data_IF_825833516371
#
_entry.id   IF_825833516371
#
_cell.length_a   1.000
_cell.length_b   1.000
_cell.length_c   1.000
_cell.angle_alpha   90.00
_cell.angle_beta   90.00
_cell.angle_gamma   90.00
#
_symmetry.space_group_name_H-M   'P 1'
#
loop_
_entity.id
_entity.type
_entity.pdbx_description
1 polymer ?
#
# COMPACT_ATOMS: atom_id res chain seq x y z
N UNK A 1 12.65 24.50 0.90
CA UNK A 1 11.80 23.61 -0.23
C UNK A 1 10.50 22.63 0.68
N UNK A 2 9.98 22.49 0.00
CA UNK A 2 8.47 21.64 0.75
C UNK A 2 8.81 19.96 0.56
N UNK A 3 9.41 19.17 1.44
CA UNK A 3 9.36 17.70 1.55
C UNK A 3 8.03 17.11 0.72
N UNK A 4 7.52 17.25 0.68
CA UNK A 4 6.37 16.65 -0.81
C UNK A 4 6.90 16.67 -2.02
N UNK A 5 6.89 17.56 -2.70
CA UNK A 5 7.58 18.33 -3.34
C UNK A 5 8.79 17.60 -4.14
N UNK A 6 9.44 17.24 -3.61
CA UNK A 6 11.00 16.73 -3.68
C UNK A 6 10.68 14.83 -3.99
N UNK A 7 10.00 14.53 -2.88
CA UNK A 7 9.29 12.89 -2.84
C UNK A 7 8.37 12.89 -3.96
N UNK A 8 7.50 13.81 -4.52
CA UNK A 8 6.48 13.45 -5.87
C UNK A 8 7.72 13.64 -7.10
N UNK A 9 8.89 14.65 -7.09
CA UNK A 9 9.76 14.27 -8.30
C UNK A 9 10.72 13.21 -8.37
N UNK A 10 11.13 12.87 -7.33
CA UNK A 10 11.45 11.31 -6.91
C UNK A 10 10.73 10.46 -7.67
N UNK A 11 9.71 10.30 -7.12
CA UNK A 11 8.58 8.92 -7.89
C UNK A 11 8.33 9.22 -9.59
N UNK A 12 8.56 10.36 -9.55
CA UNK A 12 8.50 11.08 -11.38
C UNK A 12 9.37 10.26 -11.79
N UNK A 13 10.46 10.40 -11.45
CA UNK A 13 11.61 10.10 -12.45
C UNK A 13 12.04 8.81 -11.85
N UNK A 14 11.76 7.78 -10.91
CA UNK A 14 11.93 6.80 -10.62
C UNK A 14 10.73 5.44 -12.01
N UNK A 15 9.83 6.44 -12.17
CA UNK A 15 9.04 5.88 -13.16
C UNK A 15 9.56 6.33 -14.68
N UNK A 16 10.09 7.13 -14.90
CA UNK A 16 11.29 7.59 -16.30
C UNK A 16 10.24 8.40 -16.43
N UNK A 17 9.11 9.15 -15.88
CA UNK A 17 8.14 10.16 -16.77
C UNK A 17 8.97 11.75 -16.40
N UNK A 18 8.79 12.26 -17.68
CA UNK A 18 8.46 13.75 -17.86
C UNK A 18 7.51 14.55 -16.99
N UNK A 19 7.33 15.91 -16.52
CA UNK A 19 6.45 16.48 -15.53
C UNK A 19 5.43 16.46 -16.48
N UNK A 20 5.49 16.57 -18.40
CA UNK A 20 4.07 16.42 -18.96
C UNK A 20 3.50 15.08 -19.29
N UNK A 21 4.38 13.94 -18.91
CA UNK A 21 3.68 12.76 -19.12
C UNK A 21 3.40 12.50 -17.57
N UNK A 22 3.65 13.22 -16.95
CA UNK A 22 2.40 13.06 -15.48
C UNK A 22 1.35 13.80 -15.36
N UNK A 23 1.64 14.94 -15.89
CA UNK A 23 0.13 15.84 -16.66
C UNK A 23 -0.90 15.38 -17.18
N UNK A 24 -0.35 14.89 -18.21
CA UNK A 24 -0.94 13.80 -19.05
C UNK A 24 -2.08 12.62 -18.20
N UNK A 25 -1.06 12.11 -17.77
CA UNK A 25 -2.00 10.71 -17.03
C UNK A 25 -2.75 10.90 -16.07
N UNK A 26 -2.59 11.74 -15.06
CA UNK A 26 -2.70 12.87 -13.85
C UNK A 26 -4.07 13.38 -14.11
N UNK A 27 -4.26 14.49 -15.22
CA UNK A 27 -5.01 15.64 -15.70
C UNK A 27 -4.47 16.48 -15.17
N UNK A 28 -3.65 16.70 -14.15
CA UNK A 28 -2.65 17.59 -13.62
C UNK A 28 -2.29 18.34 -14.42
N UNK A 29 -2.21 19.36 -14.34
CA UNK A 29 -1.71 20.81 -15.17
C UNK A 29 -0.13 20.37 -15.39
N UNK A 30 0.48 20.96 -16.36
CA UNK A 30 2.06 20.38 -15.96
C UNK A 30 2.89 21.68 -15.22
N UNK A 31 2.04 22.97 -15.71
CA UNK A 31 2.17 24.02 -14.57
C UNK A 31 2.47 23.90 -13.39
N UNK A 32 1.46 23.17 -13.00
CA UNK A 32 0.86 22.56 -11.58
C UNK A 32 1.67 21.55 -10.43
N UNK A 33 1.88 20.83 -11.70
CA UNK A 33 2.89 19.77 -11.02
C UNK A 33 4.44 20.77 -10.87
N UNK A 34 5.16 21.05 -11.72
CA UNK A 34 6.16 22.07 -11.26
C UNK A 34 6.29 22.86 -10.64
N UNK A 35 5.04 23.58 -10.27
CA UNK A 35 4.67 24.34 -8.73
C UNK A 35 5.15 23.27 -7.63
N UNK A 36 4.29 22.36 -7.49
CA UNK A 36 4.94 21.65 -6.49
C UNK A 36 5.66 20.82 -6.22
N UNK A 37 6.27 20.30 -7.24
CA UNK A 37 8.04 19.76 -7.70
C UNK A 37 9.10 20.80 -6.92
N UNK A 38 9.12 21.92 -6.93
CA UNK A 38 9.84 23.33 -6.60
C UNK A 38 9.23 24.08 -5.37
N UNK A 39 8.40 23.12 -4.81
CA UNK A 39 8.07 23.95 -3.60
C UNK A 39 7.16 25.45 -4.32
N UNK A 40 6.88 25.58 -4.61
CA UNK A 40 6.33 26.78 -5.33
C UNK A 40 4.96 27.18 -5.06
N UNK A 41 4.20 25.49 -5.01
CA UNK A 41 3.00 24.89 -4.15
C UNK A 41 2.99 24.30 -3.22
N UNK A 42 2.30 24.63 -2.02
CA UNK A 42 1.93 23.55 -0.83
C UNK A 42 1.69 22.17 -1.38
N UNK A 43 1.50 21.45 -0.16
CA UNK A 43 0.78 20.07 -0.18
C UNK A 43 -0.55 20.26 -1.13
N UNK A 44 -1.06 19.50 -2.46
CA UNK A 44 -2.05 19.23 -3.01
C UNK A 44 -3.09 18.88 -2.33
N UNK A 45 -4.38 19.05 -2.45
CA UNK A 45 -5.62 18.62 -1.81
C UNK A 45 -5.53 17.13 -1.81
N UNK A 46 -6.11 16.41 -1.01
CA UNK A 46 -6.30 15.14 -1.30
C UNK A 46 -7.05 14.54 -2.67
N UNK A 47 -7.71 15.23 -3.38
CA UNK A 47 -8.45 14.86 -4.67
C UNK A 47 -7.51 14.83 -5.69
N UNK A 48 -6.44 15.84 -5.71
CA UNK A 48 -4.84 15.81 -6.36
C UNK A 48 -4.26 14.90 -6.30
N UNK A 49 -3.93 14.66 -5.05
CA UNK A 49 -2.93 13.79 -4.68
C UNK A 49 -3.59 12.36 -4.89
N UNK A 50 -4.62 12.01 -4.68
CA UNK A 50 -5.26 10.70 -5.65
C UNK A 50 -4.63 10.95 -6.92
N UNK A 51 -5.41 11.09 -7.67
CA UNK A 51 -4.88 11.47 -8.77
C UNK A 51 -3.33 11.50 -9.64
N UNK A 52 -2.72 12.07 -9.07
CA UNK A 52 -1.43 11.71 -9.13
C UNK A 52 -0.69 10.33 -8.74
N UNK A 53 -1.52 9.89 -7.88
CA UNK A 53 -1.08 8.52 -7.23
C UNK A 53 -1.41 7.41 -7.91
N UNK A 54 -2.47 7.55 -8.57
CA UNK A 54 -3.32 6.59 -9.70
C UNK A 54 -1.90 6.62 -10.75
N UNK A 55 -1.95 7.90 -11.38
CA UNK A 55 -0.57 8.20 -12.42
C UNK A 55 0.78 7.46 -12.37
N UNK A 56 0.81 7.57 -10.98
CA UNK A 56 2.94 7.46 -10.44
C UNK A 56 2.16 5.90 -10.25
N UNK A 57 1.29 5.02 -10.12
CA UNK A 57 0.76 3.75 -9.99
C UNK A 57 1.46 3.54 -8.43
N UNK A 58 1.15 4.41 -7.56
CA UNK A 58 1.84 4.47 -6.31
C UNK A 58 0.14 4.47 -5.67
N UNK A 59 0.22 3.53 -4.55
CA UNK A 59 -0.58 3.78 -3.22
C UNK A 59 -1.22 4.76 -2.77
N UNK A 60 -2.56 5.41 -3.03
CA UNK A 60 -2.78 6.77 -2.57
C UNK A 60 -2.30 7.24 -1.08
N UNK A 61 -1.96 6.00 -0.07
CA UNK A 61 -2.43 6.24 1.19
C UNK A 61 -0.68 6.79 1.40
N UNK A 62 -0.08 6.22 0.65
CA UNK A 62 1.92 6.71 0.91
C UNK A 62 1.79 8.35 -0.10
N UNK A 63 1.17 8.77 -0.58
CA UNK A 63 1.34 10.13 -0.92
C UNK A 63 0.70 11.15 0.39
N UNK A 64 -0.37 10.55 0.81
CA UNK A 64 -1.39 11.10 1.65
C UNK A 64 -0.56 11.78 2.94
N UNK A 65 0.36 9.90 3.49
CA UNK A 65 1.22 9.79 4.54
C UNK A 65 2.50 10.82 4.05
N UNK A 66 3.17 11.41 3.06
CA UNK A 66 4.15 11.89 2.80
C UNK A 66 3.38 13.63 2.61
N UNK A 67 2.58 13.71 2.35
CA UNK A 67 1.38 15.06 2.51
C UNK A 67 1.14 15.40 3.93
N UNK A 68 1.38 14.73 5.10
CA UNK A 68 0.83 14.83 6.12
C UNK A 68 -0.34 15.23 6.59
N UNK A 69 -1.08 14.38 5.67
CA UNK A 69 -2.76 14.43 6.00
C UNK A 69 -2.99 13.43 6.95
N UNK A 70 -1.99 11.96 6.91
CA UNK A 70 -2.29 10.94 7.22
C UNK A 70 -0.93 10.96 8.45
N UNK A 71 -1.22 10.37 9.74
CA UNK A 71 -0.40 9.88 10.85
C UNK A 71 0.33 8.43 10.73
N UNK A 72 1.59 8.16 10.73
CA UNK A 72 1.87 6.80 10.10
C UNK A 72 1.38 5.42 11.34
N UNK A 73 1.14 6.37 12.13
CA UNK A 73 -0.13 5.24 13.31
C UNK A 73 -1.59 4.65 12.34
N UNK A 74 -1.65 5.75 11.47
CA UNK A 74 -3.47 4.79 10.89
C UNK A 74 -3.01 4.11 9.40
N UNK A 75 -1.51 4.42 8.98
CA UNK A 75 -1.23 3.22 7.95
C UNK A 75 -0.93 2.37 8.22
N UNK A 76 -0.62 1.86 9.56
CA UNK A 76 -0.48 1.06 10.62
C UNK A 76 -2.19 0.29 10.26
N UNK A 77 -3.18 0.74 10.55
CA UNK A 77 -4.48 -0.08 10.47
C UNK A 77 -5.07 -0.47 9.80
N UNK A 78 -4.18 0.01 8.45
CA UNK A 78 -4.72 -0.27 6.73
C UNK A 78 -3.72 -1.61 6.38
N UNK A 79 -2.91 -1.37 6.88
CA UNK A 79 -1.76 -1.87 6.22
C UNK A 79 -1.38 -3.97 7.16
N UNK A 80 -2.54 -4.02 8.83
CA UNK A 80 -2.73 -5.45 9.19
C UNK A 80 -3.04 -6.04 8.77
N UNK A 81 -3.93 -6.05 7.49
CA UNK A 81 -4.63 -7.41 6.61
C UNK A 81 -3.60 -7.77 6.02
N UNK A 82 -2.65 -6.96 5.18
CA UNK A 82 -1.88 -7.37 4.37
C UNK A 82 -0.91 -7.94 4.71
N UNK A 83 -0.36 -7.65 6.14
CA UNK A 83 0.97 -8.12 7.12
C UNK A 83 0.44 -9.26 7.39
N UNK A 84 -0.60 -9.56 7.71
CA UNK A 84 -1.14 -10.95 8.46
C UNK A 84 -1.18 -11.82 7.25
N UNK A 85 -2.15 -11.54 6.45
CA UNK A 85 -1.71 -12.37 4.97
C UNK A 85 -0.57 -12.50 4.55
N UNK A 86 0.72 -11.83 4.39
CA UNK A 86 1.91 -12.02 4.11
C UNK A 86 2.34 -12.72 4.42
N UNK A 87 2.60 -12.66 6.09
CA UNK A 87 3.21 -13.44 7.22
C UNK A 87 2.20 -14.98 7.18
N UNK A 88 1.12 -15.27 6.74
CA UNK A 88 0.57 -16.32 6.40
C UNK A 88 1.12 -17.08 5.54
N UNK A 89 1.03 -16.76 4.70
CA UNK A 89 1.31 -17.21 3.12
C UNK A 89 2.85 -17.42 2.91
N UNK A 90 4.06 -16.74 4.07
CA UNK A 90 5.48 -17.01 4.29
C UNK A 90 5.69 -18.68 4.82
N UNK A 91 4.57 -18.23 6.21
CA UNK A 91 4.55 -19.33 7.09
C UNK A 91 4.44 -20.63 5.91
N UNK A 92 3.29 -20.43 5.35
CA UNK A 92 2.76 -21.39 4.32
C UNK A 92 3.79 -21.97 3.36
N UNK A 93 4.69 -21.48 2.76
CA UNK A 93 5.75 -21.53 1.99
C UNK A 93 6.81 -22.12 2.92
N UNK A 94 7.39 -21.52 4.13
CA UNK A 94 8.57 -22.45 4.72
C UNK A 94 8.05 -23.83 5.13
N UNK A 95 6.74 -23.73 5.49
CA UNK A 95 6.31 -25.67 5.98
C UNK A 95 5.75 -26.66 4.72
N UNK A 96 5.80 -26.08 3.05
CA UNK A 96 5.45 -26.50 2.07
C UNK A 96 3.88 -26.92 1.90
N UNK A 97 2.71 -26.32 2.21
CA UNK A 97 1.95 -26.60 2.18
C UNK A 97 1.32 -25.20 1.50
N UNK A 98 1.72 -24.22 0.83
CA UNK A 98 0.94 -22.97 0.55
C UNK A 98 0.23 -23.78 -1.19
N UNK A 99 0.22 -24.51 -1.25
CA UNK A 99 -0.92 -25.42 -2.48
C UNK A 99 -2.35 -25.63 -2.10
N UNK A 100 -2.03 -25.83 -0.32
CA UNK A 100 -3.77 -25.75 0.12
C UNK A 100 -4.62 -24.85 -0.51
N UNK A 101 -6.24 -25.40 -0.82
CA UNK A 101 -7.02 -24.63 -1.29
C UNK A 101 -7.41 -23.51 -1.43
N UNK A 102 -7.00 -22.79 0.37
CA UNK A 102 -7.19 -21.79 0.85
C UNK A 102 -6.56 -20.65 1.01
N UNK A 103 -5.10 -20.94 -0.03
CA UNK A 103 -4.27 -20.11 -0.74
C UNK A 103 -4.42 -19.51 -2.05
N UNK A 104 -5.99 -20.27 -2.53
CA UNK A 104 -5.94 -19.69 -3.96
C UNK A 104 -6.66 -18.12 -3.72
N UNK A 105 -5.89 -17.27 -4.51
CA UNK A 105 -6.27 -15.84 -4.23
C UNK A 105 -7.36 -15.68 -4.40
N UNK A 106 -8.46 -16.37 -5.19
CA UNK A 106 -9.78 -15.46 -5.17
C UNK A 106 -10.96 -16.06 -3.59
N UNK A 107 -9.96 -16.37 -2.96
CA UNK A 107 -11.18 -16.65 -1.48
C UNK A 107 -10.59 -15.77 -0.72
N UNK A 108 -9.20 -14.77 -0.48
CA UNK A 108 -8.83 -14.18 0.18
C UNK A 108 -9.89 -12.87 -0.10
N UNK A 109 -10.12 -12.38 -1.51
CA UNK A 109 -10.67 -11.69 -1.80
C UNK A 109 -12.40 -11.35 -1.09
N UNK A 110 -12.94 -12.58 -0.68
CA UNK A 110 -14.52 -12.18 -0.46
C UNK A 110 -14.00 -12.10 1.58
N UNK A 111 -13.18 -12.82 1.66
CA UNK A 111 -13.06 -12.69 2.48
C UNK A 111 -13.17 -11.38 3.53
N UNK A 112 -14.47 -10.99 5.28
CA UNK A 112 -13.93 -9.51 5.75
C UNK A 112 -12.96 -10.00 7.00
N UNK A 113 -12.54 -8.87 7.66
CA UNK A 113 -11.45 -8.90 8.38
C UNK A 113 -11.33 -9.55 9.59
N UNK A 114 -12.98 -9.78 10.07
CA UNK A 114 -13.20 -10.83 11.24
C UNK A 114 -12.99 -12.36 10.58
N UNK A 115 -12.80 -12.87 9.24
CA UNK A 115 -13.11 -13.74 9.13
C UNK A 115 -11.72 -14.13 8.98
N UNK A 116 -10.81 -13.58 8.29
CA UNK A 116 -8.78 -14.09 8.58
C UNK A 116 -8.54 -13.85 9.71
N UNK A 117 -9.39 -12.89 10.86
CA UNK A 117 -9.02 -13.04 11.88
C UNK A 117 -8.78 -14.50 12.59
N UNK A 118 -10.21 -14.96 12.51
CA UNK A 118 -10.70 -16.11 13.04
C UNK A 118 -9.74 -17.16 12.39
N UNK A 119 -9.51 -17.56 10.89
CA UNK A 119 -8.56 -17.97 10.51
C UNK A 119 -7.00 -18.62 10.99
N UNK A 120 -6.77 -17.25 10.78
CA UNK A 120 -4.96 -17.12 12.07
C UNK A 120 -4.72 -17.78 13.02
N UNK A 121 -6.39 -17.44 13.98
CA UNK A 121 -6.48 -17.89 15.02
C UNK A 121 -6.31 -19.53 15.21
N UNK A 122 -7.16 -19.97 14.13
CA UNK A 122 -7.31 -21.44 13.91
C UNK A 122 -6.16 -22.28 13.87
N UNK A 123 -5.72 -21.48 12.50
CA UNK A 123 -4.53 -21.96 12.51
C UNK A 123 -3.15 -22.18 13.36
N UNK A 124 -3.11 -20.96 14.27
CA UNK A 124 -1.88 -21.06 15.35
C UNK A 124 -2.67 -22.35 16.32
N UNK A 125 -4.33 -22.36 16.43
CA UNK A 125 -4.26 -23.23 17.59
C UNK A 125 -3.74 -25.11 16.92
N UNK A 126 -4.00 -24.97 15.72
CA UNK A 126 -3.85 -26.35 14.83
C UNK A 126 -1.75 -26.39 15.22
N UNK A 127 -1.39 -25.55 14.67
CA UNK A 127 0.56 -25.29 15.09
C UNK A 127 0.62 -26.09 16.68
N UNK A 128 -0.05 -25.13 18.25
CA UNK A 128 0.12 -25.83 19.10
C UNK A 128 -0.45 -27.14 19.50
N UNK A 129 -1.71 -27.38 19.03
CA UNK A 129 -1.50 -28.96 19.39
C UNK A 129 -1.01 -29.76 18.56
N UNK A 130 -0.29 -29.61 17.67
CA UNK A 130 1.12 -30.33 17.05
C UNK A 130 2.54 -30.32 18.11
N UNK A 131 1.95 -29.37 18.75
CA UNK A 131 3.51 -29.53 19.88
C UNK A 131 3.16 -29.95 21.11
N UNK A 132 1.90 -30.22 21.43
CA UNK A 132 1.68 -30.57 22.45
C UNK A 132 1.48 -32.33 22.85
N UNK A 133 1.29 -32.78 21.65
CA UNK A 133 1.13 -34.56 21.36
C UNK A 133 2.71 -34.91 20.74
N UNK A 134 3.75 -34.46 21.40
CA UNK A 134 4.66 -34.76 21.03
C UNK A 134 5.58 -34.41 22.27
#
# INVERSE_FOLDING_TARGET
MNHFGEQLRFLRENRKMSVNQLAMYSGVSAAGISRIENGKRGVPKPLTIKKLAHALKVPYEDLMLLAGYIEQEKVHEMKPKYESMLKIYQTALQKDVEHLPIFDGGQWETLTTQDIRQLNQYFLSLINQKKANK
#
